data_IF_072091290774
#
_entry.id   IF_072091290774
#
_cell.length_a   1.000
_cell.length_b   1.000
_cell.length_c   1.000
_cell.angle_alpha   90.00
_cell.angle_beta   90.00
_cell.angle_gamma   90.00
#
_symmetry.space_group_name_H-M   'P 1'
#
loop_
_entity.id
_entity.type
_entity.pdbx_description
1 polymer ?
#
# COMPACT_ATOMS: atom_id res chain seq x y z
N UNK A 1 13.49 -1.61 -6.35
CA UNK A 1 13.42 -0.41 -6.14
C UNK A 1 12.76 -0.54 -5.43
N UNK A 2 12.63 0.57 -3.92
CA UNK A 2 11.76 0.54 -2.51
C UNK A 2 10.53 1.18 -3.54
N UNK A 3 9.34 0.63 -2.98
CA UNK A 3 8.09 1.24 -3.23
C UNK A 3 7.44 2.08 -1.67
N UNK A 4 8.33 2.16 -0.68
CA UNK A 4 8.07 3.08 0.28
C UNK A 4 7.78 4.38 0.35
N UNK A 5 8.93 4.76 -0.62
CA UNK A 5 9.26 5.99 -0.68
C UNK A 5 8.04 7.68 -0.88
N UNK A 6 7.05 6.87 -2.14
CA UNK A 6 6.18 7.58 -2.25
C UNK A 6 4.98 7.79 -0.64
N UNK A 7 5.35 6.83 -0.26
CA UNK A 7 4.27 7.04 1.41
C UNK A 7 4.97 6.92 2.54
N UNK A 8 6.07 7.26 2.26
CA UNK A 8 6.50 7.71 3.97
C UNK A 8 7.74 8.84 3.91
N UNK A 9 7.16 9.58 4.75
CA UNK A 9 7.81 11.05 5.08
C UNK A 9 9.12 10.87 5.02
N UNK A 10 9.97 9.74 5.11
CA UNK A 10 11.75 9.87 5.71
C UNK A 10 12.10 11.04 4.42
N UNK A 11 12.98 11.91 5.51
CA UNK A 11 13.46 12.92 5.42
C UNK A 11 13.10 14.39 4.73
N UNK A 12 14.14 15.51 5.47
CA UNK A 12 13.38 17.15 5.31
C UNK A 12 12.94 16.95 3.77
N UNK A 13 13.29 16.65 2.79
CA UNK A 13 12.46 16.55 1.57
C UNK A 13 11.03 16.08 1.27
N UNK A 14 11.02 14.84 2.38
CA UNK A 14 9.47 14.39 2.02
C UNK A 14 8.29 15.43 2.46
N UNK A 15 8.48 16.39 3.41
CA UNK A 15 7.80 17.45 3.81
C UNK A 15 7.11 18.42 2.90
N UNK A 16 8.01 18.17 2.16
CA UNK A 16 7.28 19.12 0.80
C UNK A 16 7.22 18.97 -0.44
N UNK A 17 6.89 17.10 -0.62
CA UNK A 17 6.53 16.59 -1.84
C UNK A 17 4.61 16.62 -1.88
N UNK A 18 4.37 17.24 -2.63
CA UNK A 18 2.63 17.53 -2.55
C UNK A 18 2.32 16.35 -3.62
N UNK A 19 0.98 16.21 -3.65
CA UNK A 19 -0.04 14.90 -3.87
C UNK A 19 0.17 14.65 -5.67
N UNK A 20 0.31 15.43 -6.48
CA UNK A 20 0.75 15.43 -7.71
C UNK A 20 2.15 14.50 -7.57
N UNK A 21 2.96 15.30 -7.07
CA UNK A 21 4.97 15.04 -7.06
C UNK A 21 4.66 13.56 -6.71
N UNK A 22 3.88 13.04 -5.34
CA UNK A 22 3.70 11.60 -4.73
C UNK A 22 3.17 10.63 -5.89
N UNK A 23 2.38 11.03 -6.76
CA UNK A 23 1.92 10.34 -7.60
C UNK A 23 2.69 10.36 -8.67
N UNK A 24 2.80 11.37 -9.08
CA UNK A 24 4.13 10.63 -10.37
C UNK A 24 5.36 9.84 -9.66
N UNK A 25 5.89 10.40 -8.46
CA UNK A 25 7.15 9.03 -8.54
C UNK A 25 6.72 7.74 -8.44
N UNK A 26 5.40 7.52 -7.78
CA UNK A 26 4.65 5.82 -7.59
C UNK A 26 4.95 5.42 -8.83
N UNK A 27 3.92 6.18 -9.90
CA UNK A 27 4.04 5.83 -11.35
C UNK A 27 5.55 5.20 -12.12
N UNK A 28 6.52 6.48 -11.59
CA UNK A 28 7.82 6.21 -11.81
C UNK A 28 8.38 4.97 -11.62
N UNK A 29 7.95 4.98 -10.01
CA UNK A 29 8.65 3.82 -9.73
C UNK A 29 8.22 2.23 -10.19
N UNK A 30 7.05 2.32 -10.67
CA UNK A 30 6.17 1.38 -11.21
C UNK A 30 6.84 1.17 -12.53
N UNK A 31 7.15 2.24 -13.07
CA UNK A 31 6.87 2.01 -14.76
C UNK A 31 8.55 1.40 -14.79
N UNK A 32 9.40 1.97 -13.35
CA UNK A 32 10.76 0.92 -13.94
C UNK A 32 10.51 -0.27 -13.18
N UNK A 33 10.20 -1.45 -13.38
CA UNK A 33 10.00 -2.73 -12.49
C UNK A 33 10.39 -2.73 -11.20
N UNK A 34 9.77 -1.71 -10.08
CA UNK A 34 9.21 -1.64 -8.74
C UNK A 34 8.26 -2.72 -8.25
N UNK A 35 8.78 -3.88 -7.67
CA UNK A 35 8.01 -4.66 -6.99
C UNK A 35 6.61 -4.34 -6.81
N UNK A 36 5.46 -4.16 -7.09
CA UNK A 36 4.23 -3.97 -6.72
C UNK A 36 3.59 -4.71 -4.95
N UNK A 37 4.05 -5.90 -5.07
CA UNK A 37 3.71 -6.42 -3.79
C UNK A 37 4.73 -6.36 -3.21
N UNK A 38 5.67 -5.96 -3.27
CA UNK A 38 7.33 -6.16 -2.47
C UNK A 38 6.45 -5.65 -0.55
N UNK A 39 6.98 -6.27 0.34
CA UNK A 39 6.41 -5.79 1.84
C UNK A 39 7.74 -4.95 2.54
N UNK A 40 6.49 -4.02 2.44
CA UNK A 40 7.66 -2.40 3.34
C UNK A 40 7.62 -2.58 4.49
N UNK A 41 9.24 -2.16 4.96
CA UNK A 41 10.05 -2.10 6.00
C UNK A 41 9.57 -0.69 6.57
N UNK A 42 9.12 -0.40 7.68
CA UNK A 42 9.75 0.53 8.20
C UNK A 42 10.87 0.88 8.44
N UNK A 43 12.21 0.54 8.46
CA UNK A 43 13.04 0.70 9.17
C UNK A 43 13.40 1.91 9.89
N UNK A 44 13.08 2.31 11.25
CA UNK A 44 13.91 3.18 11.84
C UNK A 44 15.33 3.58 11.61
N UNK A 45 16.21 5.02 11.90
CA UNK A 45 17.37 4.87 11.90
C UNK A 45 17.92 4.15 13.31
N UNK A 46 17.67 3.77 13.78
CA UNK A 46 18.36 3.45 15.29
C UNK A 46 18.40 1.68 15.57
N UNK A 47 18.02 1.19 14.05
CA UNK A 47 18.29 -0.40 13.99
C UNK A 47 17.56 -0.92 15.02
N UNK A 48 16.87 -1.09 15.76
CA UNK A 48 16.04 -0.98 17.12
C UNK A 48 14.23 -0.75 16.33
N UNK A 49 13.92 -2.33 16.71
CA UNK A 49 12.74 -2.70 16.90
C UNK A 49 11.74 -1.31 15.51
N UNK A 50 11.79 -1.88 14.51
CA UNK A 50 10.99 -1.77 13.08
C UNK A 50 9.65 -3.04 13.20
N UNK A 51 9.01 -2.81 14.24
CA UNK A 51 7.71 -3.51 14.27
C UNK A 51 6.71 -3.08 13.43
N UNK A 52 7.06 -1.73 12.75
CA UNK A 52 6.18 -1.74 11.92
C UNK A 52 6.12 -2.41 10.43
N UNK A 53 5.59 -3.06 10.14
CA UNK A 53 5.02 -4.06 9.17
C UNK A 53 3.93 -3.50 8.15
N UNK A 54 3.62 -2.57 7.52
CA UNK A 54 2.27 -1.86 6.84
C UNK A 54 2.16 -2.84 5.86
N UNK A 55 2.76 -4.24 5.77
CA UNK A 55 2.42 -5.12 4.45
C UNK A 55 2.67 -4.32 3.25
N UNK A 56 2.02 -4.09 1.71
CA UNK A 56 2.54 -3.76 1.00
C UNK A 56 2.35 -2.50 0.35
N UNK A 57 2.55 -1.75 -0.27
CA UNK A 57 2.21 -0.47 -0.69
C UNK A 57 0.30 0.02 -0.86
N UNK A 58 -0.34 -0.97 -0.95
CA UNK A 58 -1.61 -1.29 -1.22
C UNK A 58 -2.04 -0.93 0.26
N UNK A 59 -1.73 -1.78 1.34
CA UNK A 59 -1.95 -1.70 2.75
C UNK A 59 -2.00 -0.72 3.50
N UNK A 60 -0.77 -0.23 2.97
CA UNK A 60 0.09 1.62 3.31
C UNK A 60 -1.43 2.75 2.93
N UNK A 61 -1.18 2.54 1.56
CA UNK A 61 -2.49 3.79 1.20
C UNK A 61 -3.99 3.73 1.42
N UNK A 62 -4.13 2.32 1.64
CA UNK A 62 -5.92 2.04 1.99
C UNK A 62 -5.28 2.53 3.90
N UNK A 63 -4.29 2.06 4.81
CA UNK A 63 -4.47 2.67 6.20
C UNK A 63 -4.42 4.41 6.18
N UNK A 64 -3.60 4.89 5.14
CA UNK A 64 -3.71 6.38 5.35
C UNK A 64 -4.69 7.02 4.38
N UNK A 65 -5.75 6.74 4.03
CA UNK A 65 -6.66 7.01 3.34
C UNK A 65 -6.04 7.82 2.13
N UNK A 66 -5.24 6.95 1.21
CA UNK A 66 -4.10 7.43 -0.43
C UNK A 66 -5.44 7.23 -1.14
N UNK A 67 -6.39 7.18 -1.12
CA UNK A 67 -7.48 6.34 -2.35
C UNK A 67 -6.98 6.63 -3.96
N UNK A 68 -6.23 7.32 -4.20
CA UNK A 68 -5.61 7.77 -5.48
C UNK A 68 -4.65 6.52 -5.50
N UNK A 69 -3.59 7.02 -4.39
CA UNK A 69 -2.70 5.73 -5.16
C UNK A 69 -3.37 4.29 -5.14
N UNK A 70 -4.11 3.90 -3.86
CA UNK A 70 -4.38 2.90 -3.67
C UNK A 70 -5.30 2.28 -5.10
N UNK A 71 -5.96 3.34 -6.14
CA UNK A 71 -6.97 2.49 -7.02
C UNK A 71 -5.51 2.43 -8.49
N UNK A 72 -4.08 3.45 -8.21
CA UNK A 72 -3.42 3.21 -9.44
C UNK A 72 -2.48 1.83 -9.01
N UNK A 73 -2.59 0.99 -7.78
CA UNK A 73 -2.22 0.41 -7.39
C UNK A 73 -3.11 -1.32 -7.79
N UNK A 74 -4.23 -1.23 -7.94
CA UNK A 74 -5.25 -2.52 -7.83
C UNK A 74 -5.48 -2.32 -9.46
N UNK A 75 -5.78 -1.05 -10.08
CA UNK A 75 -5.22 -0.93 -11.71
C UNK A 75 -3.88 -1.82 -12.25
N UNK A 76 -2.55 -1.54 -11.47
CA UNK A 76 -2.03 -2.00 -11.88
C UNK A 76 -1.67 -3.73 -11.22
N UNK A 77 -2.25 -4.30 -10.71
CA UNK A 77 -2.54 -5.34 -10.31
C UNK A 77 -1.29 -5.38 -9.34
N UNK A 78 -1.79 -4.91 -8.06
CA UNK A 78 -1.46 -4.91 -6.19
C UNK A 78 -2.55 -6.41 -5.94
N UNK A 79 -1.94 -7.26 -5.17
CA UNK A 79 -2.50 -7.92 -4.54
C UNK A 79 -3.43 -7.86 -3.66
N UNK A 80 -4.76 -8.22 -3.20
CA UNK A 80 -5.09 -7.83 -2.07
C UNK A 80 -4.91 -8.75 -1.00
N UNK A 81 -4.62 -9.69 -0.74
CA UNK A 81 -3.72 -10.93 0.59
C UNK A 81 -2.56 -10.58 1.33
N UNK A 82 -2.35 -9.68 0.60
CA UNK A 82 -0.96 -9.23 0.82
C UNK A 82 -1.02 -8.31 2.32
N UNK A 83 -0.67 -9.46 3.42
CA UNK A 83 -1.29 -9.03 4.84
C UNK A 83 0.28 -8.41 5.90
N UNK A 84 -0.81 -7.84 6.39
CA UNK A 84 0.65 -6.68 7.15
C UNK A 84 0.61 -7.37 8.18
N UNK A 85 2.31 -6.66 9.23
CA UNK A 85 2.66 -7.44 10.16
C UNK A 85 1.78 -7.38 11.72
N UNK A 86 2.31 -8.14 12.71
CA UNK A 86 2.22 -8.27 13.84
C UNK A 86 0.78 -7.38 14.57
N UNK A 87 1.43 -6.35 14.63
CA UNK A 87 1.19 -4.96 14.76
C UNK A 87 -0.15 -4.55 14.24
N UNK A 88 -0.48 -4.85 12.71
CA UNK A 88 -2.07 -4.91 12.20
C UNK A 88 -2.87 -5.87 12.03
N UNK A 89 -2.25 -7.03 13.23
CA UNK A 89 -2.83 -8.39 13.36
C UNK A 89 -2.93 -9.19 12.00
N UNK A 90 -2.14 -8.67 11.31
CA UNK A 90 -1.68 -9.65 10.01
C UNK A 90 -2.82 -9.01 9.03
N UNK A 91 -3.48 -7.64 9.06
CA UNK A 91 -4.66 -7.25 8.31
C UNK A 91 -4.33 -7.23 6.79
N UNK A 92 -5.56 -7.99 6.05
CA UNK A 92 -5.38 -7.78 4.34
C UNK A 92 -5.57 -6.20 3.65
N UNK A 93 -5.89 -6.20 2.63
CA UNK A 93 -5.95 -4.68 2.24
C UNK A 93 -7.54 -4.50 2.48
N UNK A 94 -8.35 -5.51 2.51
CA UNK A 94 -9.94 -5.11 2.97
C UNK A 94 -10.36 -4.82 4.36
N UNK A 95 -9.24 -5.54 5.32
CA UNK A 95 -9.76 -5.62 7.07
C UNK A 95 -9.21 -4.10 7.21
N UNK A 96 -8.07 -3.38 6.38
CA UNK A 96 -7.40 -2.36 6.92
C UNK A 96 -8.66 -1.20 6.19
N UNK A 97 -9.21 -1.32 4.88
CA UNK A 97 -10.09 -0.25 4.41
C UNK A 97 -11.29 -0.09 5.19
N UNK A 98 -11.55 -0.78 5.56
CA UNK A 98 -13.07 -1.51 6.74
C UNK A 98 -12.40 -0.44 8.61
N UNK A 99 -11.00 -1.12 8.99
CA UNK A 99 -11.07 -0.54 9.78
C UNK A 99 -10.52 1.06 10.13
N UNK A 100 -9.55 1.49 9.40
CA UNK A 100 -9.28 2.84 9.16
C UNK A 100 -9.80 3.97 9.11
N UNK A 101 -10.03 4.09 7.73
CA UNK A 101 -10.56 4.92 6.73
C UNK A 101 -11.70 4.30 5.68
N UNK A 102 -12.49 4.63 6.03
CA UNK A 102 -13.47 3.71 5.27
C UNK A 102 -13.04 4.34 3.26
N UNK A 103 -12.41 3.78 2.68
CA UNK A 103 -12.30 3.96 1.04
C UNK A 103 -13.98 4.83 0.02
N UNK A 104 -14.20 5.63 -0.89
CA UNK A 104 -15.32 5.90 -1.37
C UNK A 104 -16.09 4.40 -1.78
N UNK A 105 -16.96 4.51 -2.15
CA UNK A 105 -17.83 2.94 -2.51
C UNK A 105 -17.32 2.52 -3.58
N UNK A 106 -16.99 3.14 -4.69
CA UNK A 106 -16.28 2.30 -6.15
C UNK A 106 -15.02 1.72 -5.80
N UNK A 107 -14.24 2.45 -4.91
CA UNK A 107 -12.90 1.61 -4.55
C UNK A 107 -12.71 0.61 -3.77
N UNK A 108 -14.05 1.09 -3.24
CA UNK A 108 -14.44 -1.05 -1.92
C UNK A 108 -14.64 -1.63 -2.96
N UNK A 109 -16.05 -1.26 -3.76
CA UNK A 109 -16.29 -2.47 -4.42
C UNK A 109 -15.54 -3.61 -5.74
N UNK A 110 -14.58 -1.99 -6.19
CA UNK A 110 -13.50 -2.27 -7.30
C UNK A 110 -12.16 -3.77 -6.14
N UNK A 111 -11.74 -3.00 -4.73
CA UNK A 111 -10.92 -3.75 -3.71
C UNK A 111 -11.71 -5.50 -3.95
N UNK A 112 -12.87 -5.27 -3.45
CA UNK A 112 -13.67 -7.05 -3.00
C UNK A 112 -13.90 -7.67 -4.37
N UNK A 113 -14.21 -7.05 -5.80
CA UNK A 113 -14.10 -7.70 -6.48
C UNK A 113 -12.98 -8.75 -7.62
N UNK A 114 -11.50 -7.64 -7.06
CA UNK A 114 -10.50 -7.98 -7.11
C UNK A 114 -10.07 -8.98 -6.18
N UNK A 115 -10.19 -9.29 -4.77
CA UNK A 115 -10.49 -10.34 -4.07
C UNK A 115 -10.91 -11.07 -4.16
N UNK A 116 -12.10 -11.40 -4.50
CA UNK A 116 -13.15 -12.58 -5.24
C UNK A 116 -12.70 -13.37 -6.04
N UNK A 117 -11.81 -12.44 -7.64
CA UNK A 117 -11.31 -13.23 -8.65
C UNK A 117 -9.95 -13.79 -8.04
N UNK A 118 -8.90 -13.09 -6.88
CA UNK A 118 -7.97 -13.71 -6.69
C UNK A 118 -8.08 -14.97 -5.94
N UNK A 119 -9.34 -15.20 -5.19
CA UNK A 119 -9.87 -16.72 -4.54
C UNK A 119 -10.60 -17.70 -5.51
N UNK A 120 -11.05 -17.24 -6.35
CA UNK A 120 -11.51 -17.82 -7.21
C UNK A 120 -10.54 -18.56 -8.22
N UNK A 121 -9.51 -17.76 -8.35
CA UNK A 121 -8.54 -18.63 -9.12
C UNK A 121 -7.19 -18.91 -8.41
N UNK A 122 -7.08 -19.30 -7.24
CA UNK A 122 -6.55 -19.74 -6.56
C UNK A 122 -5.08 -19.31 -6.61
N UNK A 123 -5.29 -17.57 -6.40
CA UNK A 123 -3.71 -17.38 -7.24
C UNK A 123 -3.55 -17.08 -5.38
N UNK A 124 -2.39 -17.25 -4.85
CA UNK A 124 -2.08 -16.62 -3.29
C UNK A 124 -2.13 -15.13 -3.20
#
# INVERSE_FOLDING_TARGET
MDLAVPFVGLGPESRRRNRSESMELLRYLLDNGADINARLFAHNHYNRDAYFDPGSALNLALMNGEYEKAEELLDRGARTDVAAGEYLEYATALELATKYKVPPPHLLSKLEEIRRREIASGAP
#
